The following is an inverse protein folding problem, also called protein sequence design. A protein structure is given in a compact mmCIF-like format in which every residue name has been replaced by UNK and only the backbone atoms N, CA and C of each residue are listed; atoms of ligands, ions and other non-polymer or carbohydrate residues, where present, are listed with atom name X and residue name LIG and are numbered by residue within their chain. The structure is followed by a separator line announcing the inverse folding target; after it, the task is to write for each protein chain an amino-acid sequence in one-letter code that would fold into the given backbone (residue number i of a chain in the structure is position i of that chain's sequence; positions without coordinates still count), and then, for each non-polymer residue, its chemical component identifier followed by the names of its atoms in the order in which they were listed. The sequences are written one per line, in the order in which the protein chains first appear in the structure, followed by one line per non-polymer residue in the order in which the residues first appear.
data_IF_302855487538
#
_entry.id   IF_302855487538
#
_cell.length_a   1.000
_cell.length_b   1.000
_cell.length_c   1.000
_cell.angle_alpha   90.00
_cell.angle_beta   90.00
_cell.angle_gamma   90.00
#
_symmetry.space_group_name_H-M   'P 1'
#
loop_
_entity.id
_entity.type
_entity.pdbx_description
1 polymer ?
#
# COMPACT_ATOMS: atom_id res chain seq x y z
N UNK A 1 -19.94 -1.27 -39.98
CA UNK A 1 -18.08 -2.01 -39.62
C UNK A 1 -17.30 -0.19 -40.78
N UNK A 2 -16.70 0.39 -39.63
CA UNK A 2 -16.01 1.55 -40.03
C UNK A 2 -14.59 0.72 -40.22
N UNK A 3 -13.91 0.98 -41.23
CA UNK A 3 -12.39 1.03 -41.77
C UNK A 3 -11.78 2.21 -41.02
N UNK A 4 -11.42 1.93 -40.00
CA UNK A 4 -10.87 3.02 -39.06
C UNK A 4 -10.08 3.54 -39.60
N UNK A 5 -9.75 4.33 -40.01
CA UNK A 5 -8.84 5.57 -40.57
C UNK A 5 -8.04 6.12 -39.67
N UNK A 6 -6.94 5.30 -38.96
CA UNK A 6 -6.32 5.37 -38.19
C UNK A 6 -5.10 6.63 -38.23
N UNK A 7 -5.08 7.09 -39.46
CA UNK A 7 -3.91 8.25 -39.67
C UNK A 7 -4.38 9.64 -39.05
N UNK A 8 -5.84 9.76 -39.10
CA UNK A 8 -6.54 10.75 -38.99
C UNK A 8 -6.34 10.89 -37.51
N UNK A 9 -6.31 9.97 -36.93
CA UNK A 9 -6.26 9.73 -35.37
C UNK A 9 -4.82 9.79 -34.52
N UNK A 10 -3.98 9.34 -35.56
CA UNK A 10 -2.05 9.88 -35.57
C UNK A 10 -2.00 11.07 -35.45
N UNK A 11 -2.77 11.42 -36.33
CA UNK A 11 -1.88 13.16 -37.07
C UNK A 11 -3.12 13.87 -36.15
N UNK A 12 -4.08 13.94 -34.81
CA UNK A 12 -4.66 14.19 -33.92
C UNK A 12 -3.79 14.04 -33.04
N UNK A 13 -3.00 13.16 -32.54
CA UNK A 13 -2.39 13.20 -31.21
C UNK A 13 -0.55 13.28 -31.57
N UNK A 14 -0.37 13.10 -32.82
CA UNK A 14 1.00 14.13 -33.00
C UNK A 14 0.72 15.55 -32.65
N UNK A 15 -0.04 16.36 -33.25
CA UNK A 15 -0.74 17.47 -33.03
C UNK A 15 -0.68 18.26 -31.86
N UNK A 16 -1.56 17.04 -31.17
CA UNK A 16 -1.73 17.59 -29.89
C UNK A 16 -0.59 17.50 -28.90
N UNK A 17 0.83 16.43 -28.99
CA UNK A 17 1.53 16.21 -28.49
C UNK A 17 2.36 17.27 -28.92
N UNK A 18 2.21 18.20 -30.17
CA UNK A 18 2.80 18.94 -30.25
C UNK A 18 2.46 20.29 -29.68
N UNK A 19 1.23 20.65 -29.58
CA UNK A 19 0.74 21.73 -28.72
C UNK A 19 0.81 21.60 -27.57
N UNK A 20 0.75 20.34 -26.74
CA UNK A 20 1.09 20.29 -25.72
C UNK A 20 2.67 20.70 -24.82
N UNK A 21 3.81 20.44 -25.96
CA UNK A 21 5.02 20.61 -25.83
C UNK A 21 5.66 21.94 -25.88
N UNK A 22 4.43 23.12 -26.77
CA UNK A 22 4.52 24.53 -27.21
C UNK A 22 4.10 24.87 -26.14
N UNK A 23 2.99 25.30 -25.33
CA UNK A 23 2.17 25.47 -24.32
C UNK A 23 2.29 25.08 -22.98
N UNK A 24 2.87 23.99 -22.62
CA UNK A 24 2.37 23.01 -21.54
C UNK A 24 4.52 22.52 -20.98
N UNK A 25 5.08 22.92 -21.67
CA UNK A 25 6.51 22.39 -20.93
C UNK A 25 6.90 22.46 -19.56
N UNK A 26 6.62 23.57 -18.75
CA UNK A 26 6.89 23.07 -17.38
C UNK A 26 6.00 22.86 -16.67
N UNK A 27 4.79 21.94 -17.60
CA UNK A 27 3.67 21.13 -16.65
C UNK A 27 4.02 19.72 -17.03
N UNK A 28 4.37 19.45 -18.30
CA UNK A 28 4.71 18.09 -18.55
C UNK A 28 5.44 16.97 -17.85
N UNK A 29 5.26 15.99 -17.20
CA UNK A 29 6.07 14.98 -16.66
C UNK A 29 7.02 15.08 -17.29
N UNK A 30 8.30 14.27 -16.81
CA UNK A 30 9.46 14.04 -17.33
C UNK A 30 8.82 12.19 -17.76
N UNK A 31 9.41 12.12 -19.43
CA UNK A 31 9.36 10.42 -19.41
C UNK A 31 9.21 9.57 -18.31
N UNK A 32 10.40 9.49 -17.60
CA UNK A 32 10.58 8.80 -16.62
C UNK A 32 10.18 8.70 -15.73
N UNK A 33 9.03 9.82 -15.05
CA UNK A 33 7.80 9.78 -14.13
C UNK A 33 6.91 9.15 -14.78
N UNK A 34 6.16 8.89 -16.13
CA UNK A 34 5.47 9.02 -16.93
C UNK A 34 5.52 7.19 -17.06
N UNK A 35 6.44 6.70 -17.45
CA UNK A 35 7.08 5.32 -17.28
C UNK A 35 6.53 4.48 -16.32
N UNK A 36 7.18 5.12 -14.80
CA UNK A 36 7.15 4.82 -13.97
C UNK A 36 5.79 4.82 -13.02
N UNK A 37 4.80 5.66 -13.73
CA UNK A 37 3.42 5.69 -13.30
C UNK A 37 2.70 4.32 -14.10
N UNK A 38 2.63 4.00 -15.14
CA UNK A 38 2.64 3.15 -16.32
C UNK A 38 2.92 1.49 -15.74
N UNK A 39 3.74 1.68 -14.74
CA UNK A 39 4.63 0.59 -14.19
C UNK A 39 3.95 -0.06 -12.79
N UNK A 40 3.91 1.17 -12.07
CA UNK A 40 2.96 1.40 -10.93
C UNK A 40 1.57 1.04 -11.45
N UNK A 41 0.91 1.20 -11.89
CA UNK A 41 -0.55 1.05 -12.71
C UNK A 41 -0.44 -0.28 -12.88
N UNK A 42 0.05 -1.02 -13.86
CA UNK A 42 0.58 -2.10 -14.21
C UNK A 42 0.73 -3.59 -13.31
N UNK A 43 1.25 -3.36 -12.08
CA UNK A 43 1.40 -4.12 -11.25
C UNK A 43 0.62 -4.20 -9.75
N UNK A 44 0.11 -2.97 -9.55
CA UNK A 44 -1.17 -2.71 -8.52
C UNK A 44 -0.76 -3.70 -7.48
N UNK A 45 0.44 -3.23 -6.69
CA UNK A 45 1.19 -3.63 -5.80
C UNK A 45 0.08 -3.60 -4.42
N UNK A 46 -0.16 -2.48 -4.25
CA UNK A 46 -1.35 -2.75 -2.77
C UNK A 46 -2.59 -3.82 -2.85
N UNK A 47 -3.15 -3.74 -4.01
CA UNK A 47 -3.85 -4.93 -4.73
C UNK A 47 -3.47 -6.04 -3.90
N UNK A 48 -2.47 -6.87 -4.80
CA UNK A 48 -1.51 -8.08 -4.31
C UNK A 48 -0.71 -8.00 -2.73
N UNK A 49 -0.79 -7.06 -2.50
CA UNK A 49 -0.24 -6.86 -1.28
C UNK A 49 -1.27 -7.58 0.10
N UNK A 50 -2.89 -6.83 -0.23
CA UNK A 50 -3.82 -7.29 0.81
C UNK A 50 -3.91 -8.55 0.33
N UNK A 51 -4.11 -9.86 -0.79
CA UNK A 51 -3.95 -11.02 -0.56
C UNK A 51 -3.01 -11.76 -0.30
N UNK A 52 -1.70 -10.92 -0.30
CA UNK A 52 -0.66 -11.89 0.49
C UNK A 52 -0.54 -12.00 2.01
N UNK A 53 -0.66 -9.93 2.60
CA UNK A 53 -0.87 -10.58 3.68
C UNK A 53 -1.97 -11.11 4.51
N UNK A 54 -3.19 -11.36 3.76
CA UNK A 54 -4.13 -12.14 4.51
C UNK A 54 -4.36 -13.57 4.62
N UNK A 55 -3.36 -13.87 3.28
CA UNK A 55 -2.51 -15.60 3.47
C UNK A 55 -1.44 -15.79 4.06
N UNK A 56 -0.89 -14.89 4.77
CA UNK A 56 0.35 -14.99 5.27
C UNK A 56 -0.31 -14.74 6.53
N UNK A 57 -0.71 -14.11 7.06
CA UNK A 57 -1.48 -14.40 8.44
C UNK A 57 -2.32 -15.59 8.67
N UNK A 58 -3.54 -15.89 8.09
CA UNK A 58 -4.25 -16.72 8.47
C UNK A 58 -3.68 -18.22 8.53
N UNK A 59 -2.46 -18.21 7.74
CA UNK A 59 -1.89 -19.52 6.95
C UNK A 59 -0.78 -19.83 9.03
N UNK A 60 -0.25 -18.00 9.66
CA UNK A 60 0.69 -18.47 10.08
C UNK A 60 -0.30 -18.21 11.76
N UNK A 61 -1.60 -17.72 12.03
CA UNK A 61 -2.70 -18.63 12.53
C UNK A 61 -2.86 -19.91 12.62
N UNK A 62 -2.81 -20.59 11.87
CA UNK A 62 -2.83 -21.90 11.64
C UNK A 62 -1.84 -22.62 12.44
N UNK A 63 -0.84 -22.41 11.49
CA UNK A 63 0.58 -22.41 12.28
C UNK A 63 0.90 -22.45 14.15
N UNK A 64 0.34 -21.46 14.44
CA UNK A 64 0.17 -21.46 15.68
C UNK A 64 -0.79 -22.27 16.40
N UNK A 65 -2.09 -22.51 16.12
CA UNK A 65 -2.66 -23.57 16.74
C UNK A 65 -2.27 -25.04 16.91
N UNK A 66 -1.41 -25.25 15.45
CA UNK A 66 -0.90 -26.65 15.59
C UNK A 66 -0.32 -26.96 16.45
N UNK A 67 0.87 -26.09 16.50
CA UNK A 67 2.13 -25.79 17.77
C UNK A 67 1.62 -25.74 18.87
N UNK A 68 0.31 -25.36 19.31
CA UNK A 68 -0.22 -25.94 20.66
C UNK A 68 -0.36 -27.11 21.03
N UNK A 69 -0.65 -27.80 19.65
CA UNK A 69 -1.11 -29.49 19.73
C UNK A 69 0.26 -30.24 19.62
N UNK A 70 1.20 -29.87 18.31
CA UNK A 70 2.43 -30.79 18.47
C UNK A 70 3.80 -29.63 18.12
N UNK A 71 4.30 -29.37 19.26
CA UNK A 71 5.79 -28.71 19.35
C UNK A 71 7.10 -29.24 18.70
N UNK A 72 6.57 -29.68 17.07
CA UNK A 72 7.78 -30.39 16.42
C UNK A 72 8.54 -29.10 15.72
N UNK A 73 9.71 -29.29 15.75
CA UNK A 73 10.85 -28.81 15.48
C UNK A 73 10.56 -28.42 13.98
N UNK A 74 10.36 -29.01 12.80
CA UNK A 74 9.19 -28.79 11.47
C UNK A 74 8.27 -27.71 11.83
N UNK A 75 7.33 -27.51 12.58
CA UNK A 75 6.77 -26.31 12.43
C UNK A 75 6.96 -24.94 13.02
N UNK A 76 8.31 -25.09 13.98
CA UNK A 76 8.99 -23.91 13.94
C UNK A 76 9.42 -23.29 13.04
N UNK A 77 10.27 -24.32 11.80
CA UNK A 77 10.85 -23.71 10.64
C UNK A 77 9.56 -22.96 9.88
N UNK A 78 8.53 -23.64 9.67
CA UNK A 78 7.70 -23.09 9.12
C UNK A 78 7.00 -21.46 9.52
N UNK A 79 6.82 -21.72 11.05
CA UNK A 79 6.47 -20.43 11.26
C UNK A 79 7.97 -19.68 11.13
N UNK A 80 9.20 -19.37 11.46
CA UNK A 80 9.93 -18.70 10.82
C UNK A 80 9.78 -18.35 9.45
N UNK A 81 9.48 -18.81 8.71
CA UNK A 81 9.31 -19.11 7.39
C UNK A 81 8.17 -18.09 6.68
N UNK A 82 7.13 -18.31 7.77
CA UNK A 82 6.09 -17.01 7.80
C UNK A 82 6.08 -15.42 8.15
N UNK A 83 6.90 -15.58 9.21
CA UNK A 83 7.50 -13.99 9.96
C UNK A 83 8.19 -13.83 8.72
N UNK A 84 9.46 -14.22 8.39
CA UNK A 84 10.13 -13.62 6.82
C UNK A 84 9.20 -13.38 6.16
N UNK A 85 8.17 -14.21 5.76
CA UNK A 85 7.70 -13.51 4.00
C UNK A 85 6.97 -12.11 4.48
N UNK A 86 6.13 -11.90 5.84
CA UNK A 86 5.47 -11.21 6.68
C UNK A 86 6.70 -9.90 6.35
N UNK A 87 7.79 -10.09 7.05
CA UNK A 87 8.76 -8.82 6.99
C UNK A 87 9.07 -8.61 5.22
N UNK A 88 9.14 -9.64 4.57
CA UNK A 88 9.07 -9.20 2.86
C UNK A 88 8.47 -8.36 2.62
N UNK A 89 7.10 -8.86 2.54
CA UNK A 89 5.87 -8.05 2.40
C UNK A 89 5.72 -6.72 2.55
N UNK A 90 6.51 -6.49 4.06
CA UNK A 90 6.19 -5.12 4.98
C UNK A 90 7.07 -4.22 3.61
N UNK A 91 8.66 -4.90 3.32
CA UNK A 91 9.65 -4.19 3.14
C UNK A 91 8.94 -3.64 1.48
N UNK A 92 8.30 -4.50 0.59
CA UNK A 92 7.32 -4.62 -0.48
C UNK A 92 6.47 -3.24 -0.38
N UNK A 93 5.80 -3.31 0.68
CA UNK A 93 4.49 -2.39 1.00
C UNK A 93 5.35 -0.75 0.90
N UNK A 94 6.47 -0.73 1.77
CA UNK A 94 7.03 0.24 2.23
C UNK A 94 7.99 1.12 0.74
N UNK A 95 8.48 0.32 0.24
CA UNK A 95 8.61 0.65 -0.93
C UNK A 95 7.83 0.89 -2.43
N UNK A 96 6.74 0.57 -1.86
CA UNK A 96 5.17 0.51 -2.66
C UNK A 96 5.09 2.39 -2.51
N UNK A 97 4.76 2.66 -1.46
CA UNK A 97 4.74 3.78 -0.62
C UNK A 97 5.58 5.09 -1.13
N UNK A 98 7.30 4.69 -1.41
CA UNK A 98 8.14 5.62 -2.10
C UNK A 98 7.71 5.69 -3.53
N UNK A 99 7.40 4.65 -4.31
CA UNK A 99 7.08 4.49 -5.51
C UNK A 99 6.24 5.25 -5.68
N UNK A 100 4.98 5.45 -4.95
CA UNK A 100 3.67 6.36 -5.22
C UNK A 100 4.10 7.85 -5.07
N UNK A 101 4.81 7.82 -3.90
CA UNK A 101 5.27 9.86 -3.50
C UNK A 101 5.96 10.10 -4.81
N UNK A 102 6.85 8.93 -5.27
CA UNK A 102 8.00 9.54 -6.69
C UNK A 102 7.57 9.75 -7.22
N UNK A 103 6.22 9.09 -8.06
CA UNK A 103 5.08 9.15 -9.01
C UNK A 103 4.69 10.60 -8.96
N UNK A 104 3.57 10.48 -7.58
CA UNK A 104 2.66 11.52 -7.24
C UNK A 104 3.47 13.28 -6.93
N UNK A 105 5.22 13.07 -6.47
CA UNK A 105 5.89 14.34 -5.87
C UNK A 105 5.30 14.59 -4.94
N UNK A 106 4.22 13.87 -4.37
CA UNK A 106 3.92 14.59 -3.10
C UNK A 106 3.76 13.11 -1.80
N UNK A 107 3.41 13.90 -0.93
CA UNK A 107 3.67 12.37 0.25
C UNK A 107 2.52 11.31 0.15
N UNK A 108 2.57 10.12 0.52
CA UNK A 108 1.41 9.42 0.30
C UNK A 108 0.72 9.21 1.31
N UNK A 109 0.03 10.27 1.19
CA UNK A 109 -0.67 10.08 2.81
C UNK A 109 -1.94 11.62 2.90
N UNK A 110 -1.59 12.30 1.71
CA UNK A 110 -2.70 13.75 0.92
C UNK A 110 -4.41 13.01 0.41
N UNK A 111 -4.58 11.93 0.05
CA UNK A 111 -6.00 11.80 0.00
C UNK A 111 -6.60 10.02 0.68
N UNK A 112 -7.62 9.93 0.66
CA UNK A 112 -8.63 9.10 1.22
C UNK A 112 -7.66 7.38 0.85
N UNK A 113 -7.85 7.31 -0.32
CA UNK A 113 -6.77 6.01 -0.56
C UNK A 113 -5.27 6.17 -0.32
N UNK A 114 -4.55 6.69 -0.26
CA UNK A 114 -3.33 7.33 0.43
C UNK A 114 -3.59 7.10 2.03
N UNK A 115 -4.19 7.69 2.03
CA UNK A 115 -4.26 7.79 3.83
C UNK A 115 -4.60 6.25 4.51
N UNK A 116 -5.34 5.28 3.58
CA UNK A 116 -5.52 4.14 3.99
C UNK A 116 -4.52 3.27 4.11
N UNK A 117 -3.79 3.06 2.56
CA UNK A 117 -2.54 2.36 2.77
C UNK A 117 -1.63 2.75 3.54
N UNK A 118 -1.45 3.99 4.12
CA UNK A 118 -0.62 4.15 5.17
C UNK A 118 -0.84 4.06 6.69
N UNK A 119 -2.12 3.95 6.88
CA UNK A 119 -2.66 3.74 7.97
C UNK A 119 -2.22 2.02 8.08
N UNK A 120 -2.31 1.03 7.05
CA UNK A 120 -2.35 -0.48 6.79
C UNK A 120 -0.65 -0.50 7.03
N UNK A 121 0.28 0.20 6.17
CA UNK A 121 1.81 0.30 6.35
C UNK A 121 2.17 0.28 8.01
N UNK A 122 1.47 1.72 8.48
CA UNK A 122 1.57 2.13 10.19
C UNK A 122 1.16 0.89 10.83
N UNK A 123 0.16 0.12 11.04
CA UNK A 123 -0.55 -0.70 11.52
C UNK A 123 0.53 -2.17 11.71
N UNK A 124 1.10 -2.23 10.43
CA UNK A 124 1.81 -3.52 10.21
C UNK A 124 3.65 -2.93 11.02
N UNK A 125 3.96 -1.89 10.45
CA UNK A 125 5.13 -1.60 11.42
C UNK A 125 4.87 -1.53 12.74
N UNK A 126 4.54 -1.01 13.30
CA UNK A 126 3.95 -1.22 14.86
C UNK A 126 3.55 -2.38 15.56
N UNK A 127 2.83 -3.33 14.73
CA UNK A 127 2.58 -4.97 15.07
C UNK A 127 3.70 -5.53 14.85
N UNK A 128 5.09 -5.13 14.09
CA UNK A 128 6.56 -6.32 13.96
C UNK A 128 7.03 -5.58 14.99
N UNK A 129 7.15 -4.14 15.65
CA UNK A 129 7.60 -3.72 16.75
C UNK A 129 6.99 -4.42 17.94
N UNK A 130 5.80 -4.50 18.32
CA UNK A 130 5.26 -5.41 19.50
C UNK A 130 5.27 -6.36 19.45
N UNK A 131 4.80 -7.76 17.88
CA UNK A 131 5.08 -8.33 17.82
C UNK A 131 6.71 -9.29 18.42
N UNK A 132 7.53 -8.80 18.90
CA UNK A 132 8.93 -9.40 18.83
C UNK A 132 8.80 -10.37 20.05
N UNK A 133 7.73 -10.48 20.69
CA UNK A 133 7.63 -11.66 21.81
C UNK A 133 6.52 -12.47 21.66
N UNK A 134 5.64 -12.05 20.37
CA UNK A 134 4.43 -12.89 20.32
C UNK A 134 4.19 -12.98 19.30
N UNK A 135 4.18 -14.49 18.03
CA UNK A 135 4.07 -14.34 17.01
C UNK A 135 2.39 -14.14 16.59
N UNK A 136 1.76 -14.61 17.67
CA UNK A 136 0.27 -14.30 17.25
C UNK A 136 0.11 -13.13 17.59
N UNK A 137 0.09 -12.48 17.91
CA UNK A 137 0.17 -10.40 17.72
C UNK A 137 0.94 -10.45 16.14
N UNK A 138 1.47 -10.86 15.56
CA UNK A 138 2.51 -10.84 14.55
C UNK A 138 0.93 -11.24 13.49
N UNK A 139 0.28 -12.11 13.78
CA UNK A 139 -1.01 -12.92 12.88
C UNK A 139 -1.51 -11.38 12.95
N UNK A 140 -2.67 -11.66 14.46
CA UNK A 140 -3.81 -10.38 14.16
C UNK A 140 -3.27 -9.37 13.64
N UNK A 141 -2.29 -8.38 13.97
CA UNK A 141 -1.67 -7.38 13.49
C UNK A 141 -1.70 -7.43 11.75
N UNK A 142 -1.07 -8.71 11.36
CA UNK A 142 -1.36 -8.38 9.66
C UNK A 142 -2.43 -8.92 9.26
N UNK A 143 -3.25 -9.19 9.13
CA UNK A 143 -4.87 -9.73 9.54
C UNK A 143 -5.03 -8.08 9.42
N UNK A 144 -5.11 -7.45 10.54
CA UNK A 144 -5.79 -6.15 10.82
C UNK A 144 -5.32 -5.03 9.35
N UNK A 145 -3.85 -5.42 9.05
CA UNK A 145 -3.37 -4.44 7.83
C UNK A 145 -3.62 -5.10 6.51
N UNK A 146 -4.50 -6.35 6.34
CA UNK A 146 -4.51 -6.84 5.43
C UNK A 146 -6.12 -6.16 5.19
N UNK A 147 -7.06 -6.24 6.35
CA UNK A 147 -8.42 -5.69 6.37
C UNK A 147 -8.46 -4.10 5.81
N UNK A 148 -7.28 -3.12 6.43
CA UNK A 148 -7.77 -1.80 6.11
C UNK A 148 -7.55 -2.02 4.29
N UNK A 149 -6.00 -2.50 3.86
CA UNK A 149 -5.73 -2.57 2.79
C UNK A 149 -6.94 -3.32 1.70
N UNK A 150 -8.23 -3.93 2.22
CA UNK A 150 -9.01 -4.45 1.19
C UNK A 150 -10.61 -3.33 1.01
N UNK A 151 -10.44 -2.42 2.39
CA UNK A 151 -10.98 -1.16 2.18
C UNK A 151 -10.82 -0.60 1.30
N UNK A 152 -9.26 -0.03 1.26
CA UNK A 152 -8.66 0.87 0.66
C UNK A 152 -8.93 0.56 -1.30
N UNK A 153 -9.06 -1.10 -1.77
CA UNK A 153 -9.01 -1.47 -3.25
C UNK A 153 -10.82 -1.63 -3.33
N UNK A 154 -11.85 -1.94 -1.96
CA UNK A 154 -13.16 -2.10 -2.40
C UNK A 154 -13.29 -0.65 -2.96
N UNK A 155 -14.20 -0.83 -4.26
CA UNK A 155 -15.09 0.41 -5.24
C UNK A 155 -15.29 1.76 -4.25
N UNK A 156 -14.64 2.31 -3.23
CA UNK A 156 -15.10 2.97 -2.14
C UNK A 156 -14.27 4.22 -2.21
N UNK A 157 -12.78 4.10 -3.02
CA UNK A 157 -11.48 4.57 -2.76
C UNK A 157 -10.82 4.59 -4.44
N UNK A 158 -10.77 6.14 -4.78
CA UNK A 158 -10.21 6.08 -5.98
C UNK A 158 -8.59 5.49 -6.12
N UNK A 159 -7.84 5.19 -6.71
CA UNK A 159 -6.16 4.56 -6.18
C UNK A 159 -5.59 5.74 -7.28
N UNK A 160 -6.42 6.19 -8.04
CA UNK A 160 -5.64 7.38 -9.19
C UNK A 160 -4.68 8.16 -8.22
N UNK A 161 -4.09 8.80 -8.81
CA UNK A 161 -3.22 9.72 -8.31
C UNK A 161 -3.31 11.05 -8.87
N UNK A 162 -4.24 11.54 -7.70
CA UNK A 162 -4.78 12.95 -8.58
C UNK A 162 -3.40 14.36 -7.29
N UNK A 163 -3.39 15.44 -7.73
CA UNK A 163 -2.72 16.40 -7.82
C UNK A 163 -3.22 16.86 -6.42
N UNK A 164 -1.95 17.41 -5.55
CA UNK A 164 -1.79 17.91 -3.98
C UNK A 164 -2.92 18.77 -4.03
N UNK A 165 -3.90 18.81 -2.77
CA UNK A 165 -5.38 20.06 -3.20
C UNK A 165 -4.07 21.19 -2.19
N UNK A 166 -4.37 22.55 -2.60
CA UNK A 166 -3.71 23.44 -2.38
C UNK A 166 -3.60 23.21 -1.19
N UNK A 167 -4.60 23.15 -0.47
CA UNK A 167 -4.30 23.03 1.36
C UNK A 167 -3.48 22.48 2.45
N UNK A 168 -3.03 21.79 1.23
CA UNK A 168 -2.02 20.45 1.88
C UNK A 168 -1.11 20.46 1.62
N UNK A 169 -0.41 21.66 0.67
CA UNK A 169 1.04 22.47 0.43
C UNK A 169 1.20 22.99 1.50
N UNK A 170 1.80 22.31 2.59
CA UNK A 170 2.23 23.15 3.43
C UNK A 170 3.06 21.89 4.13
N UNK A 171 4.38 22.18 4.64
CA UNK A 171 5.45 21.39 5.37
C UNK A 171 4.87 21.03 6.67
N UNK A 172 4.47 22.00 7.43
CA UNK A 172 3.95 21.54 8.83
C UNK A 172 2.63 20.55 9.06
N UNK A 173 1.24 20.95 8.07
CA UNK A 173 0.14 20.36 7.77
C UNK A 173 0.72 19.05 7.37
N UNK A 174 1.60 18.69 6.29
CA UNK A 174 1.88 17.20 5.92
C UNK A 174 2.62 16.40 7.19
N UNK A 175 3.21 16.86 7.94
CA UNK A 175 3.63 16.00 8.95
C UNK A 175 2.76 15.88 9.83
N UNK A 176 2.00 17.49 10.44
CA UNK A 176 0.92 16.38 11.00
C UNK A 176 0.04 15.53 10.55
N UNK A 177 -0.65 15.87 9.52
CA UNK A 177 -1.27 14.84 8.78
C UNK A 177 -0.60 13.22 8.82
N UNK A 178 0.55 12.95 8.47
CA UNK A 178 1.57 11.93 9.06
C UNK A 178 1.12 10.91 9.74
N UNK A 179 1.44 12.04 11.21
CA UNK A 179 1.48 11.58 12.50
C UNK A 179 0.28 11.12 12.58
N UNK A 180 -0.99 11.94 12.66
CA UNK A 180 -2.16 11.79 13.11
C UNK A 180 -2.47 10.01 12.27
N UNK A 181 -2.39 10.05 11.01
CA UNK A 181 -2.98 9.20 10.18
C UNK A 181 -2.02 8.05 10.66
N UNK A 182 -1.50 8.29 10.89
CA UNK A 182 0.21 6.92 11.21
C UNK A 182 -0.44 6.57 12.82
N UNK A 183 -0.74 7.50 13.83
CA UNK A 183 -1.59 6.80 15.01
C UNK A 183 -2.81 5.81 15.09
N UNK A 184 -3.55 6.14 13.97
CA UNK A 184 -4.27 5.06 13.76
C UNK A 184 -4.07 3.33 13.55
N UNK A 185 -2.22 3.40 12.95
CA UNK A 185 -2.08 1.72 13.41
C UNK A 185 -1.80 1.35 14.53
N UNK A 186 -1.23 1.88 15.79
CA UNK A 186 -1.23 1.71 16.73
C UNK A 186 -2.91 1.39 17.58
N UNK A 187 -3.50 2.15 17.18
CA UNK A 187 -5.12 1.81 18.14
C UNK A 187 -5.62 0.73 17.44
N UNK A 188 -5.48 0.47 16.20
CA UNK A 188 -5.90 -0.74 15.60
C UNK A 188 -5.57 -2.18 15.81
N UNK A 189 -4.10 -1.83 16.16
CA UNK A 189 -3.14 -2.47 17.30
C UNK A 189 -3.64 -2.95 18.96
N UNK A 190 -4.21 -1.95 19.19
CA UNK A 190 -4.92 -1.82 21.01
C UNK A 190 -6.30 -2.53 20.82
N UNK A 191 -7.44 -1.85 19.93
CA UNK A 191 -8.59 -2.47 19.39
C UNK A 191 -8.29 -4.45 19.10
N UNK A 192 -7.62 -4.89 18.19
CA UNK A 192 -7.51 -6.21 17.84
C UNK A 192 -6.83 -7.04 19.57
N UNK A 193 -5.82 -6.18 20.03
CA UNK A 193 -5.46 -7.14 20.98
C UNK A 193 -5.99 -7.40 22.23
N UNK A 194 -6.93 -5.98 22.60
CA UNK A 194 -7.61 -5.92 23.23
C UNK A 194 -9.24 -7.14 23.17
N UNK A 195 -9.69 -7.51 21.67
CA UNK A 195 -10.33 -8.47 21.94
C UNK A 195 -10.32 -9.87 21.80
N UNK A 196 -8.37 -10.08 21.59
CA UNK A 196 -7.74 -11.43 21.60
C UNK A 196 -7.83 -11.68 23.00
N UNK A 197 -7.68 -10.59 24.37
CA UNK A 197 -7.49 -11.03 25.46
C UNK A 197 -9.00 -10.76 26.16
N UNK A 198 -9.84 -11.33 25.79
CA UNK A 198 -11.41 -11.49 26.39
C UNK A 198 -11.50 -12.85 26.02
#
# INVERSE_FOLDING_TARGET
KSNGDFDQADDLIESLKGFQKKYGYDVIPSSSKVSAEILYNKYDIFKKLFSWYIYSSMLLFIILIIKIFNDRKFIKYIEIALISSIIFLFILHSLGLVFRAFVSGHAPWSDAYESMIYVSWATQFFGLIFARKSSLTLAATTFVSSMILMIAHWNWMDPSIANLQPVLDSYWLMIHVAVIVGSYGPFSISMILGIVVL
#
